data_IF_643160566922
#
_entry.id   IF_643160566922
#
_cell.length_a   1.000
_cell.length_b   1.000
_cell.length_c   1.000
_cell.angle_alpha   90.00
_cell.angle_beta   90.00
_cell.angle_gamma   90.00
#
_symmetry.space_group_name_H-M   'P 1'
#
loop_
_entity.id
_entity.type
_entity.pdbx_description
1 polymer ?
#
# COMPACT_ATOMS: atom_id res chain seq x y z
N UNK A 1 -0.81 -25.11 -2.90
CA UNK A 1 -1.36 -23.96 -1.80
C UNK A 1 -0.40 -23.13 -1.23
N UNK A 2 -1.01 -21.94 -0.55
CA UNK A 2 0.59 -21.39 0.01
C UNK A 2 0.50 -21.30 1.23
N UNK A 3 0.08 -22.39 2.21
CA UNK A 3 0.25 -21.86 3.31
C UNK A 3 1.76 -21.46 4.19
N UNK A 4 2.59 -21.38 3.18
CA UNK A 4 4.46 -21.64 4.37
C UNK A 4 5.49 -20.49 3.45
N UNK A 5 4.33 -19.44 2.41
CA UNK A 5 5.05 -18.28 1.74
C UNK A 5 5.39 -17.14 3.47
N UNK A 6 6.93 -17.21 3.59
CA UNK A 6 7.07 -16.18 4.22
C UNK A 6 7.40 -14.36 2.85
N UNK A 7 6.77 -13.77 3.27
CA UNK A 7 6.68 -12.95 2.55
C UNK A 7 7.65 -11.58 3.52
N UNK A 8 8.13 -10.65 2.53
CA UNK A 8 9.01 -9.70 2.76
C UNK A 8 7.90 -8.41 3.26
N UNK A 9 6.94 -8.50 2.50
CA UNK A 9 6.21 -6.79 2.32
C UNK A 9 4.71 -7.30 2.13
N UNK A 10 3.68 -6.28 2.80
CA UNK A 10 2.63 -6.46 2.39
C UNK A 10 2.02 -5.28 1.59
N UNK A 11 1.45 -4.96 0.13
CA UNK A 11 1.17 -3.75 -0.40
C UNK A 11 0.10 -3.64 -0.67
N UNK A 12 -0.61 -2.06 -0.59
CA UNK A 12 -2.01 -1.59 -0.74
C UNK A 12 -1.85 -0.10 -1.68
N UNK A 13 -2.74 -0.17 -2.89
CA UNK A 13 -3.02 1.16 -3.32
C UNK A 13 -4.23 2.01 -3.04
N UNK A 14 -4.07 3.13 -2.45
CA UNK A 14 -5.04 3.94 -1.77
C UNK A 14 -5.12 5.01 -2.69
N UNK A 15 -6.46 5.50 -3.02
CA UNK A 15 -6.76 6.31 -4.05
C UNK A 15 -6.09 7.87 -3.45
N UNK A 16 -5.56 8.47 -3.70
CA UNK A 16 -4.42 9.51 -3.26
C UNK A 16 -5.50 10.91 -2.70
N UNK A 17 -6.99 10.99 -3.26
CA UNK A 17 -8.58 11.69 -2.85
C UNK A 17 -8.87 10.98 -1.36
N UNK A 18 -8.26 10.24 -1.20
CA UNK A 18 -8.72 9.66 0.41
C UNK A 18 -8.01 9.74 1.35
N UNK A 19 -7.52 10.82 2.14
CA UNK A 19 -6.53 10.86 2.89
C UNK A 19 -6.46 10.00 4.50
N UNK A 20 -8.18 10.08 4.96
CA UNK A 20 -8.66 9.63 6.05
C UNK A 20 -8.15 8.05 6.07
N UNK A 21 -8.28 7.34 4.89
CA UNK A 21 -7.74 5.88 4.67
C UNK A 21 -6.22 5.76 4.35
N UNK A 22 -5.34 6.52 4.02
CA UNK A 22 -4.39 6.70 4.28
C UNK A 22 -3.81 6.73 5.70
N UNK A 23 -4.51 7.16 6.44
CA UNK A 23 -3.72 7.62 8.14
C UNK A 23 -4.42 6.74 8.49
N UNK A 24 -5.30 5.79 8.18
CA UNK A 24 -5.52 4.32 9.08
C UNK A 24 -4.81 3.40 8.62
N UNK A 25 -4.30 3.84 7.20
CA UNK A 25 -3.22 2.45 7.12
C UNK A 25 -1.63 2.73 8.00
N UNK A 26 -1.30 4.15 7.79
CA UNK A 26 -0.53 4.38 8.87
C UNK A 26 -0.04 4.07 9.93
N UNK A 27 -1.87 3.97 10.39
CA UNK A 27 -1.68 3.48 12.04
C UNK A 27 -1.28 2.15 12.48
N UNK A 28 -1.63 1.31 10.87
CA UNK A 28 -1.61 -0.30 11.13
C UNK A 28 0.44 -0.53 10.66
N UNK A 29 1.08 0.60 10.35
CA UNK A 29 2.25 0.53 10.00
C UNK A 29 2.55 0.62 8.55
N UNK A 30 1.82 1.03 8.07
CA UNK A 30 1.95 0.89 6.21
C UNK A 30 3.09 2.72 6.19
N UNK A 31 3.70 2.52 5.33
CA UNK A 31 4.35 3.70 5.15
C UNK A 31 4.04 4.06 3.37
N UNK A 32 4.12 5.16 3.23
CA UNK A 32 3.94 5.33 2.01
C UNK A 32 5.38 5.19 0.70
N UNK A 33 4.93 4.40 -0.12
CA UNK A 33 6.45 4.07 -0.39
C UNK A 33 6.38 4.99 -2.37
N UNK A 34 5.51 5.96 -2.28
CA UNK A 34 4.99 6.24 -3.63
C UNK A 34 3.81 7.07 -4.54
N UNK A 35 3.50 7.16 -5.45
CA UNK A 35 2.41 6.94 -6.08
C UNK A 35 2.53 6.47 -7.90
N UNK A 36 1.41 5.36 -8.07
CA UNK A 36 1.21 4.86 -9.37
C UNK A 36 -0.13 5.78 -10.14
N UNK A 37 -0.07 5.75 -11.07
CA UNK A 37 -1.11 5.66 -11.81
C UNK A 37 -0.57 4.91 -13.05
N UNK A 38 -1.45 3.74 -13.43
CA UNK A 38 -1.53 2.08 -14.12
C UNK A 38 -1.14 2.91 -15.31
N UNK A 39 -2.38 3.61 -15.95
CA UNK A 39 -2.10 4.06 -17.19
C UNK A 39 -2.62 5.36 -17.48
N UNK A 40 -2.59 6.32 -18.25
CA UNK A 40 -2.77 7.64 -18.26
C UNK A 40 -4.21 8.36 -17.54
N UNK A 41 -5.10 7.56 -18.33
CA UNK A 41 -6.49 8.11 -17.63
C UNK A 41 -7.04 7.36 -16.15
N UNK A 42 -6.49 6.46 -15.71
CA UNK A 42 -6.44 6.04 -13.98
C UNK A 42 -6.26 6.91 -13.23
N UNK A 43 -7.14 6.90 -11.87
CA UNK A 43 -6.82 6.94 -10.79
C UNK A 43 -5.15 7.27 -10.25
N UNK A 44 -4.87 8.25 -9.40
CA UNK A 44 -3.59 7.86 -8.65
C UNK A 44 -3.95 7.44 -7.70
N UNK A 45 -2.31 6.62 -7.49
CA UNK A 45 -2.93 5.60 -6.10
C UNK A 45 -1.67 5.83 -5.15
N UNK A 46 -1.80 6.48 -4.00
CA UNK A 46 -0.60 5.78 -2.96
C UNK A 46 -0.28 4.33 -2.72
N UNK A 47 0.88 4.30 -3.00
CA UNK A 47 1.24 2.88 -2.88
C UNK A 47 1.96 2.41 -1.55
N UNK A 48 1.28 1.94 -0.94
CA UNK A 48 1.64 1.71 0.65
C UNK A 48 1.79 0.29 0.67
N UNK A 49 3.18 0.24 1.78
CA UNK A 49 3.75 -0.63 2.09
C UNK A 49 4.33 -1.05 3.40
N UNK A 50 4.32 -2.12 4.04
CA UNK A 50 4.26 -2.63 5.00
C UNK A 50 5.22 -3.91 5.26
N UNK A 51 6.50 -3.37 5.87
CA UNK A 51 7.64 -5.03 6.22
C UNK A 51 6.81 -5.87 7.12
N UNK A 52 6.53 -7.40 6.89
CA UNK A 52 6.16 -8.45 7.91
C UNK A 52 7.09 -8.85 8.21
N UNK A 53 8.51 -8.69 7.80
CA UNK A 53 9.66 -9.64 8.46
C UNK A 53 10.50 -7.79 9.50
N UNK A 54 11.41 -8.30 10.41
CA UNK A 54 12.69 -7.41 10.90
C UNK A 54 13.09 -6.89 9.85
#
# INVERSE_FOLDING_TARGET
MLKERSEDLAVLLVGVTHPKVQALYETWVYEKAGEQQPFADSTVYAVMVKKLRP
#
